data_IF_680718202166
#
_entry.id   IF_680718202166
#
_cell.length_a   1.000
_cell.length_b   1.000
_cell.length_c   1.000
_cell.angle_alpha   90.00
_cell.angle_beta   90.00
_cell.angle_gamma   90.00
#
_symmetry.space_group_name_H-M   'P 1'
#
loop_
_entity.id
_entity.type
_entity.pdbx_description
1 polymer ?
#
# COMPACT_ATOMS: atom_id res chain seq x y z
N UNK A 1 -13.44 3.54 -0.79
CA UNK A 1 -12.93 3.47 0.37
C UNK A 1 -12.89 1.81 0.05
N UNK A 2 -13.10 1.00 -0.35
CA UNK A 2 -12.99 -0.27 -0.90
C UNK A 2 -11.54 -0.95 -1.09
N UNK A 3 -10.87 -0.09 -1.91
CA UNK A 3 -9.98 -0.56 -2.55
C UNK A 3 -8.46 -0.22 -1.65
N UNK A 4 -8.64 0.88 -1.08
CA UNK A 4 -7.55 1.00 0.14
C UNK A 4 -7.51 0.09 0.96
N UNK A 5 -9.01 -0.78 1.37
CA UNK A 5 -9.00 -1.86 2.19
C UNK A 5 -8.05 -3.20 1.77
N UNK A 6 -8.09 -3.27 0.14
CA UNK A 6 -8.35 -4.53 -0.16
C UNK A 6 -6.15 -4.23 -0.25
N UNK A 7 -5.85 -3.22 -0.41
CA UNK A 7 -4.46 -3.47 -1.14
C UNK A 7 -3.87 -3.43 0.42
N UNK A 8 -4.28 -2.41 1.65
CA UNK A 8 -3.82 -2.99 3.12
C UNK A 8 -3.78 -4.66 3.45
N UNK A 9 -4.89 -4.91 3.44
CA UNK A 9 -5.26 -6.05 3.67
C UNK A 9 -4.26 -7.22 2.80
N UNK A 10 -3.79 -7.07 1.43
CA UNK A 10 -3.07 -7.78 0.66
C UNK A 10 -1.14 -7.74 1.36
N UNK A 11 -0.77 -6.34 1.72
CA UNK A 11 -0.09 -5.98 2.44
C UNK A 11 0.40 -6.69 3.86
N UNK A 12 -0.44 -6.64 4.79
CA UNK A 12 -0.99 -7.62 5.63
C UNK A 12 -0.56 -9.29 5.90
N UNK A 13 -1.45 -9.34 4.36
CA UNK A 13 -1.30 -10.94 4.10
C UNK A 13 0.43 -11.45 4.47
N UNK A 14 1.20 -10.72 3.96
CA UNK A 14 2.68 -11.23 3.65
C UNK A 14 2.74 -11.53 2.41
N UNK A 15 2.08 -11.72 1.97
CA UNK A 15 2.00 -12.36 0.56
C UNK A 15 2.55 -11.33 -0.64
N UNK A 16 3.47 -11.49 -1.62
CA UNK A 16 3.88 -10.14 -2.53
C UNK A 16 2.86 -10.64 -3.83
N UNK A 17 2.78 -12.13 -3.95
CA UNK A 17 1.96 -12.87 -5.15
C UNK A 17 0.35 -11.93 -4.93
N UNK A 18 -0.23 -12.02 -4.02
CA UNK A 18 -1.35 -11.33 -4.09
C UNK A 18 -1.91 -9.75 -3.67
N UNK A 19 -0.53 -9.06 -3.51
CA UNK A 19 -0.95 -7.62 -4.00
C UNK A 19 -0.44 -7.83 -5.46
N UNK A 20 0.36 -8.15 -6.24
CA UNK A 20 0.54 -8.18 -7.47
C UNK A 20 -0.49 -9.32 -8.30
N UNK A 21 -1.79 -9.55 -7.78
CA UNK A 21 -3.02 -10.10 -8.34
C UNK A 21 -3.92 -8.97 -8.05
N UNK A 22 -3.58 -8.02 -7.44
CA UNK A 22 -4.69 -7.15 -7.41
C UNK A 22 -4.36 -6.14 -8.60
N UNK A 23 -3.26 -5.91 -9.15
CA UNK A 23 -2.89 -5.39 -10.60
C UNK A 23 -2.42 -5.71 -11.72
N UNK A 24 -3.29 -6.77 -11.88
CA UNK A 24 -2.31 -7.58 -13.32
C UNK A 24 -2.20 -6.65 -14.59
N UNK A 25 -2.51 -5.45 -14.68
CA UNK A 25 -2.03 -4.75 -15.63
C UNK A 25 -0.74 -4.35 -15.44
N UNK A 26 -0.39 -4.13 -14.28
CA UNK A 26 0.87 -2.96 -14.02
C UNK A 26 2.10 -4.23 -13.92
N UNK A 27 3.31 -3.27 -13.86
CA UNK A 27 4.67 -4.15 -13.58
C UNK A 27 4.49 -4.67 -12.27
N UNK A 28 4.64 -5.50 -12.12
CA UNK A 28 5.01 -6.66 -10.90
C UNK A 28 6.14 -6.56 -10.21
N UNK A 29 7.32 -5.65 -10.57
CA UNK A 29 8.51 -5.30 -9.62
C UNK A 29 7.50 -4.16 -9.19
N UNK A 30 7.10 -3.15 -9.71
CA UNK A 30 7.10 -1.54 -9.03
C UNK A 30 5.79 -2.11 -7.99
N UNK A 31 4.65 -3.06 -8.50
CA UNK A 31 4.31 -3.08 -7.27
C UNK A 31 4.69 -3.80 -5.90
N UNK A 32 5.77 -4.56 -6.10
CA UNK A 32 6.39 -5.12 -5.01
C UNK A 32 6.85 -4.69 -4.32
N UNK A 33 8.31 -3.71 -5.08
CA UNK A 33 8.20 -2.38 -4.40
C UNK A 33 7.84 -1.89 -3.65
N UNK A 34 6.67 -1.51 -3.72
CA UNK A 34 5.52 -0.70 -2.59
C UNK A 34 5.20 -1.79 -1.79
N UNK A 35 4.93 -3.29 -2.05
CA UNK A 35 5.04 -4.12 -0.61
C UNK A 35 6.08 -4.18 -0.03
N UNK A 36 7.19 -4.73 -0.54
CA UNK A 36 8.74 -4.42 0.36
C UNK A 36 8.65 -3.50 1.30
N UNK A 37 8.36 -2.22 0.95
CA UNK A 37 8.91 -0.85 1.37
C UNK A 37 7.62 -1.01 3.04
N UNK A 38 6.52 -1.37 2.62
CA UNK A 38 5.03 -1.78 3.58
C UNK A 38 5.35 -2.25 4.31
N UNK A 39 5.86 -3.66 3.78
CA UNK A 39 6.11 -5.18 4.74
C UNK A 39 7.19 -4.72 5.55
N UNK A 40 7.77 -3.80 5.57
CA UNK A 40 8.71 -3.46 7.04
C UNK A 40 7.90 -2.47 7.69
N UNK A 41 6.50 -2.03 8.26
CA UNK A 41 5.89 -1.88 9.19
C UNK A 41 5.34 -3.05 9.62
N UNK A 42 5.66 -2.94 11.00
CA UNK A 42 5.45 -4.17 11.96
C UNK A 42 3.13 -4.35 11.94
N UNK A 43 2.76 -5.00 11.78
CA UNK A 43 1.33 -5.51 11.08
C UNK A 43 0.56 -5.23 12.24
N UNK A 44 1.44 -5.14 13.53
CA UNK A 44 0.48 -5.25 15.03
C UNK A 44 0.28 -3.70 15.21
N UNK A 45 1.04 -2.41 14.89
CA UNK A 45 1.11 -1.42 14.98
C UNK A 45 0.66 -0.30 13.93
N UNK A 46 0.78 -1.14 12.80
CA UNK A 46 0.56 -0.24 11.44
C UNK A 46 -0.93 0.44 11.74
N UNK A 47 -1.21 1.82 11.64
CA UNK A 47 -1.64 3.06 11.37
C UNK A 47 -1.98 3.12 9.81
N UNK A 48 -3.01 3.35 9.30
CA UNK A 48 -2.96 4.35 8.35
C UNK A 48 -3.25 5.86 8.94
N UNK A 49 -2.25 6.88 8.49
CA UNK A 49 -2.59 8.27 8.62
C UNK A 49 -3.78 9.06 7.96
N UNK A 50 -4.64 9.85 8.71
CA UNK A 50 -5.70 10.19 7.93
C UNK A 50 -5.27 10.73 6.54
N UNK A 51 -6.62 10.89 6.02
CA UNK A 51 -6.93 11.32 3.90
C UNK A 51 -6.28 12.71 3.92
N UNK A 52 -4.72 12.47 3.16
CA UNK A 52 -5.15 14.11 2.69
C UNK A 52 -5.11 13.97 1.02
N UNK A 53 -6.30 14.62 0.50
CA UNK A 53 -6.47 14.89 -0.91
C UNK A 53 -7.33 13.26 -1.73
N UNK A 54 -8.31 13.16 -0.77
CA UNK A 54 -9.81 12.22 -1.74
C UNK A 54 -9.98 12.67 -2.90
N UNK A 55 -9.84 12.64 -4.08
CA UNK A 55 -10.29 12.67 -5.23
C UNK A 55 -10.83 11.03 -5.34
N UNK A 56 -11.95 11.05 -5.87
CA UNK A 56 -12.82 9.88 -6.43
C UNK A 56 -11.78 8.91 -7.68
N UNK A 57 -10.97 9.35 -8.08
CA UNK A 57 -10.03 8.62 -8.43
C UNK A 57 -8.30 8.76 -8.48
N UNK A 58 -7.77 9.43 -7.00
CA UNK A 58 -6.53 9.56 -6.41
C UNK A 58 -7.05 9.69 -5.08
N UNK A 59 -6.19 8.48 -4.17
CA UNK A 59 -5.98 8.15 -2.96
C UNK A 59 -4.51 8.13 -2.71
N UNK A 60 -4.55 8.99 -2.09
CA UNK A 60 -2.94 9.11 -1.08
C UNK A 60 -3.23 8.23 -0.12
N UNK A 61 -1.91 7.17 0.12
CA UNK A 61 -2.27 6.33 1.21
C UNK A 61 -0.69 6.30 1.91
N UNK A 62 -0.56 6.79 3.11
CA UNK A 62 0.24 6.80 4.28
C UNK A 62 0.16 5.61 5.20
N UNK A 63 0.99 4.99 5.41
CA UNK A 63 1.08 3.99 6.19
C UNK A 63 2.35 4.38 7.57
N UNK A 64 2.28 4.48 9.01
CA UNK A 64 2.82 4.81 9.41
C UNK A 64 2.69 3.37 11.17
N UNK A 65 4.29 3.28 11.54
CA UNK A 65 3.78 2.49 12.65
C UNK A 65 5.41 1.36 12.75
N UNK A 66 5.67 1.34 14.21
CA UNK A 66 7.23 0.33 14.50
C UNK A 66 7.15 -0.44 13.11
N UNK A 67 8.74 -0.61 13.25
CA UNK A 67 9.01 -1.27 12.27
C UNK A 67 9.25 -2.78 12.65
N UNK A 68 9.41 -3.38 11.73
CA UNK A 68 8.96 -5.12 11.85
C UNK A 68 10.39 -5.71 12.35
N UNK A 69 11.77 -4.97 11.77
CA UNK A 69 13.23 -5.16 11.85
C UNK A 69 14.00 -4.69 13.23
N UNK A 70 13.08 -3.56 13.84
CA UNK A 70 13.13 -2.55 14.62
C UNK A 70 12.45 -2.28 15.74
N UNK A 71 11.48 -2.31 16.40
CA UNK A 71 10.51 -2.25 17.25
C UNK A 71 10.62 -0.74 17.77
N UNK A 72 12.33 -0.66 17.76
CA UNK A 72 12.03 0.78 18.60
C UNK A 72 11.87 2.08 17.84
N UNK A 73 12.16 1.58 16.09
CA UNK A 73 12.35 2.44 15.57
C UNK A 73 10.95 2.78 14.42
N UNK A 74 10.30 3.79 14.51
CA UNK A 74 9.25 4.09 13.48
C UNK A 74 9.67 4.29 12.17
N UNK A 75 8.79 3.50 10.98
CA UNK A 75 8.55 2.91 9.98
C UNK A 75 7.30 3.69 9.26
N UNK A 76 7.86 4.14 7.64
CA UNK A 76 6.55 4.75 7.31
C UNK A 76 6.44 4.53 5.52
N UNK A 77 5.57 4.24 5.26
CA UNK A 77 5.08 3.82 3.51
C UNK A 77 4.05 4.30 2.96
N UNK A 78 4.55 5.65 2.29
CA UNK A 78 3.89 6.12 1.04
C UNK A 78 3.63 5.60 0.00
N UNK A 79 2.20 5.44 -0.75
CA UNK A 79 2.23 5.15 -1.95
C UNK A 79 1.11 5.99 -2.53
N UNK A 80 0.17 5.87 -3.94
CA UNK A 80 -0.96 6.89 -4.27
C UNK A 80 -1.33 5.24 -5.16
N UNK A 81 -2.91 5.18 -4.30
CA UNK A 81 -4.05 4.74 -5.48
C UNK A 81 -4.69 5.29 -6.58
N UNK A 82 -4.29 5.40 -7.69
CA UNK A 82 -5.32 6.17 -8.69
C UNK A 82 -5.96 5.28 -10.01
N UNK A 83 -7.36 5.95 -9.95
CA UNK A 83 -7.89 5.18 -11.71
C UNK A 83 -7.63 5.67 -12.99
N UNK A 84 -7.21 4.82 -13.50
CA UNK A 84 -6.43 5.17 -14.74
C UNK A 84 -7.46 5.37 -15.89
N UNK A 85 -7.39 5.95 -16.75
CA UNK A 85 -8.36 5.85 -18.32
C UNK A 85 -8.89 4.73 -18.64
N UNK A 86 -7.95 3.91 -18.50
CA UNK A 86 -8.07 2.10 -19.00
C UNK A 86 -9.30 1.67 -18.29
N UNK A 87 -9.55 2.67 -16.68
CA UNK A 87 -10.81 1.81 -16.04
C UNK A 87 -10.52 0.65 -14.93
N UNK A 88 -9.14 1.01 -14.66
CA UNK A 88 -8.11 0.32 -13.79
C UNK A 88 -7.38 0.95 -12.81
N UNK A 89 -7.55 0.72 -11.28
CA UNK A 89 -6.41 0.73 -10.42
C UNK A 89 -4.95 0.56 -10.51
N UNK A 90 -4.32 1.90 -10.09
CA UNK A 90 -2.43 1.26 -10.30
C UNK A 90 -2.24 1.93 -8.76
N UNK A 91 -1.14 1.44 -8.78
CA UNK A 91 -0.49 1.97 -7.54
C UNK A 91 1.02 2.83 -7.95
N UNK A 92 1.78 3.67 -7.15
CA UNK A 92 2.28 4.47 -7.37
C UNK A 92 3.41 4.42 -6.45
N UNK A 93 4.69 4.70 -5.95
CA UNK A 93 5.29 5.10 -5.14
C UNK A 93 5.16 7.07 -4.66
#
# INVERSE_FOLDING_TARGET
MEERKKVIAAIDSGDAAHIVALFPSQNADEVESIFRTCSTISEASRRMDEDHGESPRTLYVTLTGASRDDPGRQATCSFLLYWTDAREWRLSP
#
